data_IF_365857560230
#
_entry.id   IF_365857560230
#
_cell.length_a   1.000
_cell.length_b   1.000
_cell.length_c   1.000
_cell.angle_alpha   90.00
_cell.angle_beta   90.00
_cell.angle_gamma   90.00
#
_symmetry.space_group_name_H-M   'P 1'
#
loop_
_entity.id
_entity.type
_entity.pdbx_description
1 polymer ?
#
# COMPACT_ATOMS: atom_id res chain seq x y z
N UNK A 1 -10.60 -36.70 28.09
CA UNK A 1 -11.31 -36.08 26.64
C UNK A 1 -12.35 -35.08 26.32
N UNK A 2 -11.40 -33.91 25.69
CA UNK A 2 -11.83 -32.50 25.36
C UNK A 2 -13.37 -33.03 24.81
N UNK A 3 -14.28 -31.98 24.67
CA UNK A 3 -15.54 -32.34 24.33
C UNK A 3 -15.36 -31.39 23.47
N UNK A 4 -15.25 -32.11 21.78
CA UNK A 4 -15.01 -31.38 20.88
C UNK A 4 -16.76 -30.11 20.84
N UNK A 5 -16.13 -28.98 20.57
CA UNK A 5 -17.34 -28.07 20.54
C UNK A 5 -17.74 -27.90 19.12
N UNK A 6 -18.78 -28.38 18.80
CA UNK A 6 -19.13 -29.21 17.39
C UNK A 6 -20.01 -27.47 16.28
N UNK A 7 -19.96 -26.44 17.19
CA UNK A 7 -20.21 -24.95 16.93
C UNK A 7 -18.82 -24.51 16.87
N UNK A 8 -17.67 -25.02 17.12
CA UNK A 8 -16.27 -24.51 16.68
C UNK A 8 -16.18 -25.26 15.30
N UNK A 9 -16.12 -26.73 15.32
CA UNK A 9 -16.12 -27.03 13.56
C UNK A 9 -16.79 -26.91 13.00
N UNK A 10 -18.13 -26.60 13.06
CA UNK A 10 -19.06 -25.58 12.07
C UNK A 10 -17.92 -24.67 11.29
N UNK A 11 -18.03 -23.79 12.30
CA UNK A 11 -17.84 -22.12 12.18
C UNK A 11 -16.18 -21.97 11.46
N UNK A 12 -14.79 -23.42 11.88
CA UNK A 12 -14.02 -23.32 11.20
C UNK A 12 -14.21 -23.87 9.59
N UNK A 13 -14.82 -24.52 9.29
CA UNK A 13 -15.71 -25.27 8.31
C UNK A 13 -15.88 -24.11 7.06
N UNK A 14 -17.04 -23.44 7.94
CA UNK A 14 -17.23 -21.89 7.15
C UNK A 14 -16.40 -21.20 6.67
N UNK A 15 -15.34 -21.03 7.96
CA UNK A 15 -14.21 -19.92 7.57
C UNK A 15 -13.16 -20.62 6.49
N UNK A 16 -12.76 -21.93 6.31
CA UNK A 16 -12.30 -22.99 5.11
C UNK A 16 -12.71 -21.95 3.66
N UNK A 17 -14.16 -22.53 4.18
CA UNK A 17 -14.89 -22.50 2.64
C UNK A 17 -15.25 -21.03 2.42
N UNK A 18 -15.19 -20.19 2.93
CA UNK A 18 -14.84 -18.43 2.26
C UNK A 18 -13.75 -18.42 1.71
N UNK A 19 -12.93 -18.58 2.70
CA UNK A 19 -10.97 -18.18 2.30
C UNK A 19 -10.85 -19.12 1.05
N UNK A 20 -11.14 -20.41 0.61
CA UNK A 20 -11.19 -21.14 -0.51
C UNK A 20 -12.20 -20.21 -1.24
N UNK A 21 -13.10 -19.72 -1.63
CA UNK A 21 -13.62 -18.86 -2.49
C UNK A 21 -12.93 -17.59 -2.98
N UNK A 22 -12.64 -17.45 -1.74
CA UNK A 22 -11.60 -15.54 -1.72
C UNK A 22 -10.34 -16.13 -2.87
N UNK A 23 -9.97 -17.29 -2.78
CA UNK A 23 -8.75 -17.62 -3.61
C UNK A 23 -8.88 -18.12 -4.89
N UNK A 24 -10.28 -18.40 -5.15
CA UNK A 24 -10.94 -18.90 -6.52
C UNK A 24 -10.07 -17.36 -7.68
N UNK A 25 -10.02 -16.37 -7.35
CA UNK A 25 -9.49 -15.70 -8.39
C UNK A 25 -8.44 -15.47 -8.81
N UNK A 26 -7.79 -15.87 -7.42
CA UNK A 26 -6.64 -15.69 -7.74
C UNK A 26 -5.70 -16.79 -8.19
N UNK A 27 -6.43 -18.13 -8.21
CA UNK A 27 -5.80 -19.12 -8.75
C UNK A 27 -6.64 -19.43 -10.30
N UNK A 28 -7.63 -19.06 -10.48
CA UNK A 28 -7.61 -18.78 -11.65
C UNK A 28 -6.36 -18.06 -12.59
N UNK A 29 -6.38 -16.53 -11.75
CA UNK A 29 -5.11 -15.56 -12.56
C UNK A 29 -4.01 -16.64 -12.88
N UNK A 30 -3.84 -17.19 -11.68
CA UNK A 30 -2.32 -18.25 -12.00
C UNK A 30 -2.50 -18.95 -13.17
N UNK A 31 -3.75 -19.81 -13.20
CA UNK A 31 -4.27 -21.47 -14.07
C UNK A 31 -4.03 -20.36 -15.35
N UNK A 32 -4.73 -19.53 -15.81
CA UNK A 32 -5.24 -18.32 -16.75
C UNK A 32 -2.95 -17.59 -17.44
N UNK A 33 -2.38 -17.26 -16.62
CA UNK A 33 -1.46 -17.10 -16.79
C UNK A 33 -0.26 -17.89 -17.67
N UNK A 34 -0.57 -19.38 -17.68
CA UNK A 34 0.28 -20.65 -18.22
C UNK A 34 -0.65 -20.91 -19.57
N UNK A 35 -1.71 -20.66 -19.90
CA UNK A 35 -2.60 -20.81 -20.94
C UNK A 35 -2.14 -19.98 -22.45
N UNK A 36 -2.23 -20.42 -23.71
CA UNK A 36 -2.36 -19.56 -24.51
C UNK A 36 -3.46 -19.00 -25.06
N UNK A 37 -3.75 -17.79 -25.66
CA UNK A 37 -4.58 -16.76 -25.36
C UNK A 37 -6.21 -17.43 -26.18
N UNK A 38 -6.05 -18.51 -26.55
CA UNK A 38 -6.79 -19.22 -27.76
C UNK A 38 -7.92 -19.83 -26.51
N UNK A 39 -7.00 -20.58 -25.12
CA UNK A 39 -7.75 -21.15 -24.42
C UNK A 39 -8.38 -20.58 -22.88
N UNK A 40 -8.11 -19.35 -23.01
CA UNK A 40 -8.53 -18.39 -21.48
C UNK A 40 -10.14 -18.39 -21.72
N UNK A 41 -10.80 -18.31 -23.17
CA UNK A 41 -12.53 -18.61 -22.42
C UNK A 41 -12.89 -19.52 -22.97
N UNK A 42 -12.16 -20.56 -23.52
CA UNK A 42 -12.63 -21.89 -24.02
C UNK A 42 -13.85 -22.25 -23.44
N UNK A 43 -14.89 -22.95 -23.96
CA UNK A 43 -15.75 -24.01 -23.08
C UNK A 43 -15.53 -24.92 -23.63
N UNK A 44 -16.32 -26.04 -22.82
CA UNK A 44 -15.99 -25.75 -20.95
C UNK A 44 -14.80 -25.13 -20.42
N UNK A 45 -14.84 -24.16 -19.28
CA UNK A 45 -13.77 -23.70 -18.44
C UNK A 45 -13.23 -24.67 -17.84
N UNK A 46 -11.79 -24.69 -18.48
CA UNK A 46 -10.70 -25.55 -17.52
C UNK A 46 -10.25 -24.76 -16.89
N UNK A 47 -9.98 -25.37 -15.23
CA UNK A 47 -8.80 -24.93 -14.44
C UNK A 47 -7.28 -25.36 -14.73
N UNK A 48 -7.38 -26.12 -15.42
CA UNK A 48 -6.01 -26.64 -15.85
C UNK A 48 -5.69 -26.64 -17.02
N UNK A 49 -4.24 -25.73 -17.62
CA UNK A 49 -4.06 -25.84 -19.18
C UNK A 49 -4.35 -27.31 -19.76
N UNK A 50 -4.94 -27.28 -20.82
CA UNK A 50 -4.58 -28.15 -21.70
C UNK A 50 -3.51 -28.19 -22.39
N UNK A 51 -3.12 -27.33 -22.99
CA UNK A 51 -1.38 -26.64 -23.65
C UNK A 51 -0.86 -25.86 -22.95
N UNK A 52 -0.45 -26.22 -21.59
CA UNK A 52 0.83 -25.27 -20.79
C UNK A 52 1.48 -24.50 -22.17
N UNK A 53 1.58 -23.41 -22.29
CA UNK A 53 2.65 -22.56 -22.49
C UNK A 53 4.07 -22.25 -22.13
N UNK A 54 3.83 -22.81 -20.36
CA UNK A 54 4.80 -22.88 -19.48
C UNK A 54 5.13 -21.49 -19.04
N UNK A 55 6.61 -20.80 -19.17
CA UNK A 55 6.99 -19.43 -18.50
C UNK A 55 6.84 -18.46 -20.32
N UNK A 56 6.17 -18.69 -20.70
CA UNK A 56 6.52 -17.76 -22.12
C UNK A 56 5.73 -16.88 -22.31
N UNK A 57 4.71 -16.28 -21.74
CA UNK A 57 3.78 -15.83 -21.33
C UNK A 57 4.84 -14.83 -20.45
N UNK A 58 5.08 -15.36 -19.43
CA UNK A 58 6.17 -14.64 -18.50
C UNK A 58 7.22 -13.93 -19.16
N UNK A 59 7.66 -14.70 -20.00
CA UNK A 59 9.38 -14.22 -20.79
C UNK A 59 9.01 -13.00 -21.64
N UNK A 60 7.40 -13.26 -22.51
CA UNK A 60 6.94 -11.98 -22.97
C UNK A 60 6.84 -10.36 -22.80
N UNK A 61 6.29 -10.67 -21.18
CA UNK A 61 5.76 -9.74 -20.05
C UNK A 61 7.11 -9.07 -19.69
N UNK A 62 7.92 -9.84 -19.50
CA UNK A 62 9.43 -9.30 -19.55
C UNK A 62 10.17 -8.85 -20.06
N UNK A 63 9.84 -8.98 -21.35
CA UNK A 63 10.66 -8.56 -22.88
C UNK A 63 10.82 -7.68 -22.95
N UNK A 64 11.30 -6.79 -23.36
CA UNK A 64 12.05 -5.41 -24.20
C UNK A 64 10.45 -4.98 -24.64
N UNK A 65 9.76 -5.67 -25.70
CA UNK A 65 8.11 -5.16 -25.91
C UNK A 65 7.37 -4.61 -25.15
N UNK A 66 7.14 -4.88 -24.08
CA UNK A 66 5.98 -4.50 -23.05
C UNK A 66 7.20 -3.42 -21.89
N UNK A 67 8.07 -3.49 -21.74
CA UNK A 67 9.05 -2.48 -20.67
C UNK A 67 8.21 -2.87 -19.27
N UNK A 68 8.10 -3.87 -19.46
CA UNK A 68 7.28 -4.25 -17.67
C UNK A 68 8.14 -3.96 -16.53
N UNK A 69 9.31 -4.77 -16.96
CA UNK A 69 10.36 -4.79 -15.46
C UNK A 69 10.55 -3.24 -15.28
N UNK A 70 10.94 -2.41 -16.34
CA UNK A 70 11.33 -0.82 -16.30
C UNK A 70 9.61 -0.15 -15.09
N UNK A 71 8.50 -0.51 -15.99
CA UNK A 71 7.20 -0.16 -14.46
C UNK A 71 7.39 -0.54 -13.30
N UNK A 72 8.07 -1.81 -13.08
CA UNK A 72 8.09 -2.44 -12.40
C UNK A 72 8.87 -2.08 -10.97
N UNK A 73 9.81 -1.65 -11.58
CA UNK A 73 11.37 -0.84 -11.05
C UNK A 73 10.66 0.48 -10.65
N UNK A 74 9.63 1.44 -11.89
CA UNK A 74 9.86 2.90 -10.96
C UNK A 74 8.46 2.14 -10.24
N UNK A 75 6.94 1.36 -9.77
CA UNK A 75 6.98 1.26 -8.99
C UNK A 75 7.34 0.77 -7.67
N UNK A 76 8.45 0.03 -7.36
CA UNK A 76 9.56 -0.49 -6.19
C UNK A 76 10.04 0.77 -5.72
N UNK A 77 10.15 1.79 -6.97
CA UNK A 77 11.05 3.59 -6.24
C UNK A 77 9.46 4.51 -5.71
N UNK A 78 8.75 4.61 -6.46
CA UNK A 78 7.88 4.99 -6.11
C UNK A 78 7.25 4.84 -4.64
N UNK A 79 7.17 3.06 -4.56
CA UNK A 79 6.34 2.67 -3.40
C UNK A 79 7.07 2.99 -1.98
N UNK A 80 8.21 2.66 -2.25
CA UNK A 80 9.36 2.56 -1.30
C UNK A 80 9.73 3.73 -0.78
N UNK A 81 10.13 4.86 -1.42
CA UNK A 81 10.31 6.33 -1.28
C UNK A 81 9.23 6.98 -0.72
N UNK A 82 7.88 6.82 -1.50
CA UNK A 82 6.40 7.73 -0.46
C UNK A 82 5.98 6.73 0.54
N UNK A 83 6.31 5.36 0.75
CA UNK A 83 6.16 5.48 2.37
C UNK A 83 7.18 5.44 3.13
N UNK A 84 8.53 5.46 2.97
CA UNK A 84 9.52 6.17 3.54
C UNK A 84 9.06 7.60 4.43
N UNK A 85 8.80 8.41 3.47
CA UNK A 85 8.90 9.88 3.64
C UNK A 85 7.52 10.06 4.37
N UNK A 86 6.56 9.13 4.02
CA UNK A 86 5.05 9.42 4.51
C UNK A 86 5.14 9.11 6.10
N UNK A 87 5.92 7.81 6.17
CA UNK A 87 6.35 7.57 8.00
C UNK A 87 7.34 8.73 8.36
N UNK A 88 8.12 9.05 7.92
CA UNK A 88 8.86 10.41 8.45
C UNK A 88 7.86 11.70 8.88
N UNK A 89 7.05 11.95 7.99
CA UNK A 89 6.54 13.01 8.05
C UNK A 89 5.66 13.15 8.92
N UNK A 90 4.97 12.23 8.80
CA UNK A 90 3.31 11.68 9.50
C UNK A 90 3.97 11.61 11.04
N UNK A 91 5.29 11.05 11.41
CA UNK A 91 5.77 10.46 12.37
C UNK A 91 6.37 11.93 13.41
N UNK A 92 6.99 12.61 12.69
CA UNK A 92 7.61 13.74 12.82
C UNK A 92 6.03 15.17 13.92
N UNK A 93 4.86 15.23 12.63
CA UNK A 93 4.04 15.45 12.65
C UNK A 93 3.22 15.20 14.13
N UNK A 94 2.78 13.71 14.12
CA UNK A 94 2.50 13.01 15.28
C UNK A 94 2.83 13.88 16.31
N UNK A 95 4.55 13.79 16.82
CA UNK A 95 5.43 14.26 17.67
C UNK A 95 4.79 15.52 18.04
N UNK A 96 5.04 16.72 17.51
CA UNK A 96 4.45 18.16 17.07
C UNK A 96 3.43 17.88 18.05
N UNK A 97 2.22 17.59 17.58
CA UNK A 97 0.55 17.35 17.75
C UNK A 97 1.21 16.37 19.13
N UNK A 98 1.71 15.76 19.81
CA UNK A 98 1.62 14.62 20.88
C UNK A 98 2.59 15.57 21.97
N UNK A 99 3.95 15.55 22.08
CA UNK A 99 5.04 15.71 22.87
C UNK A 99 5.36 17.56 22.97
N UNK A 100 5.16 18.00 21.58
CA UNK A 100 5.35 19.27 21.80
C UNK A 100 3.99 20.01 22.57
N UNK A 101 4.54 20.84 23.33
CA UNK A 101 3.47 21.98 24.10
C UNK A 101 3.60 22.91 23.63
N UNK A 102 2.04 23.43 23.12
CA UNK A 102 2.34 25.14 21.92
C UNK A 102 0.73 25.56 22.10
N UNK A 103 0.53 27.02 22.23
CA UNK A 103 -0.98 26.86 22.00
C UNK A 103 -1.49 27.18 20.57
N UNK A 104 -2.98 26.70 20.60
CA UNK A 104 -3.66 25.95 19.32
C UNK A 104 -3.07 24.91 18.81
N UNK A 105 -2.26 23.96 19.32
CA UNK A 105 -2.12 22.37 19.20
C UNK A 105 -3.33 22.00 18.77
N UNK A 106 -4.47 22.02 19.45
CA UNK A 106 -5.85 20.54 19.65
C UNK A 106 -6.22 21.39 18.57
N UNK A 107 -6.71 22.67 18.35
CA UNK A 107 -7.63 23.41 17.30
C UNK A 107 -6.98 23.31 16.04
N UNK A 108 -5.51 23.23 15.84
CA UNK A 108 -4.99 23.25 14.50
C UNK A 108 -5.28 21.66 14.15
N UNK A 109 -5.33 20.61 15.34
CA UNK A 109 -5.35 19.14 14.94
C UNK A 109 -6.90 19.06 14.48
N UNK A 110 -7.97 19.55 15.18
CA UNK A 110 -9.29 19.29 14.41
C UNK A 110 -9.31 19.73 13.11
N UNK A 111 -8.72 21.67 12.69
CA UNK A 111 -9.08 21.72 11.65
C UNK A 111 -8.63 20.91 10.26
N UNK A 112 -6.83 20.16 10.90
CA UNK A 112 -6.23 19.14 10.15
C UNK A 112 -7.36 17.88 10.08
N UNK A 113 -8.20 17.35 10.89
CA UNK A 113 -8.53 16.22 10.60
C UNK A 113 -9.84 16.59 10.08
N UNK A 114 -10.83 18.02 10.01
CA UNK A 114 -11.54 18.14 8.96
C UNK A 114 -11.45 18.39 7.72
N UNK A 115 -9.76 18.51 7.38
CA UNK A 115 -9.57 18.44 5.55
C UNK A 115 -10.08 16.88 5.18
N UNK A 116 -9.95 15.65 6.19
CA UNK A 116 -10.48 14.29 5.79
C UNK A 116 -12.00 14.33 5.08
N UNK A 117 -12.09 15.32 5.58
CA UNK A 117 -13.81 15.34 4.86
C UNK A 117 -14.10 15.82 3.33
N UNK A 118 -12.92 16.20 2.85
CA UNK A 118 -12.99 16.50 1.70
C UNK A 118 -12.41 15.94 0.73
N UNK A 119 -13.25 15.43 -0.28
CA UNK A 119 -13.08 13.78 -1.24
C UNK A 119 -12.03 14.05 -2.00
N UNK A 120 -10.68 13.16 -1.88
CA UNK A 120 -9.38 13.23 -2.92
C UNK A 120 -9.59 13.62 -4.45
N UNK A 121 -10.61 13.39 -4.78
CA UNK A 121 -11.23 13.72 -6.26
C UNK A 121 -11.30 14.90 -6.69
N UNK A 122 -12.18 15.74 -5.72
CA UNK A 122 -12.25 17.21 -5.74
C UNK A 122 -11.14 18.09 -5.88
N UNK A 123 -9.67 17.61 -5.47
CA UNK A 123 -8.50 18.09 -5.21
C UNK A 123 -7.96 17.91 -6.55
N UNK A 124 -8.24 17.02 -7.47
CA UNK A 124 -7.04 16.34 -8.15
C UNK A 124 -6.54 18.04 -9.26
N UNK A 125 -7.74 18.27 -9.58
CA UNK A 125 -7.58 19.89 -10.76
C UNK A 125 -6.69 20.61 -10.21
N UNK A 126 -6.89 21.22 -9.03
CA UNK A 126 -5.80 22.26 -7.78
C UNK A 126 -4.34 21.32 -7.43
N UNK A 127 -4.47 20.09 -7.57
CA UNK A 127 -2.81 19.23 -7.58
C UNK A 127 -2.14 19.54 -8.75
N UNK A 128 -2.75 18.84 -10.02
CA UNK A 128 -2.46 19.51 -10.91
C UNK A 128 -1.67 20.40 -11.16
N UNK A 129 -2.56 21.59 -11.39
CA UNK A 129 -2.23 23.04 -11.50
C UNK A 129 -0.76 23.82 -10.64
N UNK A 130 -0.67 22.69 -9.51
CA UNK A 130 0.29 23.09 -8.38
C UNK A 130 1.62 22.40 -8.98
N UNK A 131 1.29 21.38 -9.31
CA UNK A 131 2.74 19.80 -9.65
C UNK A 131 3.32 20.81 -10.91
N UNK A 132 2.51 21.05 -11.94
CA UNK A 132 2.95 21.90 -13.16
C UNK A 132 3.91 23.26 -13.10
N UNK A 133 2.96 23.88 -11.97
CA UNK A 133 3.99 25.33 -11.87
C UNK A 133 5.07 25.28 -11.10
N UNK A 134 5.30 23.72 -10.09
CA UNK A 134 6.19 23.72 -9.48
C UNK A 134 7.32 22.86 -10.49
N UNK A 135 7.04 22.57 -11.67
CA UNK A 135 7.20 21.83 -12.42
C UNK A 135 8.36 20.48 -12.41
N UNK A 136 7.47 19.85 -11.38
CA UNK A 136 6.69 18.46 -11.24
C UNK A 136 6.29 17.44 -11.73
N UNK A 137 5.18 17.98 -12.80
CA UNK A 137 4.58 17.33 -13.75
C UNK A 137 5.20 16.24 -14.32
N UNK A 138 4.64 15.21 -14.52
CA UNK A 138 5.74 13.98 -15.33
C UNK A 138 7.18 13.70 -15.17
N UNK A 139 6.83 13.48 -13.44
CA UNK A 139 8.25 12.92 -12.17
C UNK A 139 7.28 11.91 -11.41
N UNK A 140 8.28 11.19 -11.24
CA UNK A 140 8.37 10.31 -9.94
C UNK A 140 8.43 11.25 -8.71
N UNK A 141 9.10 12.33 -8.41
CA UNK A 141 9.15 13.20 -7.62
C UNK A 141 8.00 13.84 -7.64
N UNK A 142 7.29 14.30 -8.43
CA UNK A 142 6.05 14.86 -8.04
C UNK A 142 4.68 13.94 -7.26
N UNK A 143 4.32 12.56 -7.72
CA UNK A 143 3.80 11.94 -7.29
C UNK A 143 4.27 11.46 -5.51
N UNK A 144 5.60 11.33 -5.74
CA UNK A 144 6.37 11.10 -4.74
C UNK A 144 5.93 12.41 -3.37
N UNK A 145 5.77 13.46 -3.68
CA UNK A 145 5.99 14.82 -2.47
C UNK A 145 4.18 14.90 -2.86
N UNK A 146 3.11 14.68 -3.51
CA UNK A 146 1.86 14.46 -3.41
C UNK A 146 1.21 13.68 -2.29
N UNK A 147 1.88 12.48 -2.21
CA UNK A 147 1.42 11.23 -1.34
C UNK A 147 2.30 11.16 -0.14
N UNK A 148 3.34 12.12 0.23
CA UNK A 148 4.12 11.54 1.45
C UNK A 148 3.40 12.47 2.38
N UNK A 149 2.50 13.36 1.92
CA UNK A 149 1.54 13.98 3.47
C UNK A 149 0.18 12.81 3.78
N UNK A 150 -0.18 12.72 4.83
CA UNK A 150 -0.99 11.63 4.90
C UNK A 150 -1.74 11.80 6.40
N UNK A 151 -3.40 12.53 6.15
CA UNK A 151 -4.07 12.79 7.41
C UNK A 151 -4.19 11.51 8.35
N UNK A 152 -4.15 9.97 7.58
CA UNK A 152 -4.76 9.16 8.26
C UNK A 152 -3.25 8.64 8.99
N UNK A 153 -2.09 8.89 8.61
CA UNK A 153 -0.75 8.57 8.71
C UNK A 153 -0.45 9.37 9.89
N UNK A 154 -0.83 10.62 9.73
CA UNK A 154 -0.58 11.64 11.12
C UNK A 154 -1.74 11.18 12.41
N UNK A 155 -2.62 10.80 12.23
CA UNK A 155 -3.67 10.82 12.99
C UNK A 155 -3.40 9.12 13.60
N UNK A 156 -2.65 7.90 13.19
CA UNK A 156 -2.72 6.90 13.39
C UNK A 156 -1.21 7.04 14.32
N UNK A 157 -0.61 7.57 14.03
CA UNK A 157 0.88 7.83 14.82
C UNK A 157 0.23 8.53 16.21
N UNK A 158 -0.29 9.48 16.25
CA UNK A 158 -0.50 10.35 17.13
C UNK A 158 -1.29 9.33 18.58
N UNK A 159 -1.98 8.75 18.07
CA UNK A 159 -3.09 8.42 18.81
C UNK A 159 -1.85 6.40 19.39
N UNK A 160 -0.81 6.34 18.31
CA UNK A 160 0.37 5.56 19.37
C UNK A 160 0.83 6.10 20.11
N UNK A 161 1.53 7.32 20.02
CA UNK A 161 2.46 8.64 20.95
C UNK A 161 1.87 8.79 22.06
N UNK A 162 -0.09 9.08 21.97
CA UNK A 162 -0.94 9.45 23.11
C UNK A 162 -0.52 8.14 24.36
N UNK A 163 -0.20 7.11 23.84
CA UNK A 163 0.00 5.70 24.89
C UNK A 163 1.11 6.30 25.05
N UNK A 164 2.38 6.83 25.32
CA UNK A 164 3.42 6.46 25.93
C UNK A 164 3.33 7.88 26.92
N UNK A 165 3.89 7.69 28.51
CA UNK A 165 3.74 8.21 29.18
C UNK A 165 4.73 9.93 29.01
N UNK A 166 4.41 10.42 29.46
CA UNK A 166 4.79 11.92 29.25
C UNK A 166 5.91 11.94 30.24
N UNK A 167 6.07 11.42 30.74
CA UNK A 167 7.24 11.33 32.44
C UNK A 167 8.60 10.80 31.77
N UNK A 168 8.96 10.17 30.48
CA UNK A 168 9.24 9.50 29.47
C UNK A 168 10.72 10.26 29.07
N UNK A 169 9.19 11.25 28.53
CA UNK A 169 10.02 12.32 27.80
C UNK A 169 10.97 13.51 28.39
N UNK A 170 10.06 13.52 29.80
CA UNK A 170 10.24 14.66 30.90
C UNK A 170 11.80 14.55 31.28
N UNK A 171 12.01 12.90 31.60
CA UNK A 171 13.36 12.32 32.40
C UNK A 171 14.32 12.60 31.35
N UNK A 172 14.22 12.57 29.96
CA UNK A 172 15.38 12.30 29.02
C UNK A 172 15.57 14.12 28.88
N UNK A 173 14.45 14.69 29.25
CA UNK A 173 14.50 16.53 28.91
C UNK A 173 15.64 16.72 30.00
N UNK A 174 15.40 16.04 31.36
CA UNK A 174 16.65 16.56 32.24
C UNK A 174 17.68 16.02 32.20
N UNK A 175 17.63 14.83 31.78
CA UNK A 175 19.20 14.38 31.19
C UNK A 175 19.67 15.48 29.71
N UNK A 176 19.22 16.60 29.41
CA UNK A 176 19.79 17.65 28.56
C UNK A 176 19.19 17.13 27.08
N UNK A 177 18.54 15.82 27.06
CA UNK A 177 18.04 15.75 25.20
C UNK A 177 17.27 16.86 24.90
N UNK A 178 17.49 16.88 23.56
CA UNK A 178 16.98 17.79 22.83
C UNK A 178 15.96 16.97 22.17
N UNK A 179 14.62 17.48 21.61
CA UNK A 179 13.19 17.20 20.98
C UNK A 179 13.75 15.88 19.69
N UNK A 180 14.72 16.41 19.09
CA UNK A 180 15.17 15.66 17.85
C UNK A 180 15.14 14.23 18.59
N UNK A 181 16.43 14.34 19.43
CA UNK A 181 17.11 12.81 20.41
C UNK A 181 15.58 12.07 20.93
N UNK A 182 14.91 13.07 21.74
CA UNK A 182 14.22 12.35 22.24
C UNK A 182 12.87 11.35 21.23
N UNK A 183 12.36 11.87 20.38
CA UNK A 183 11.65 11.46 18.71
C UNK A 183 12.42 10.33 18.61
N UNK A 184 13.48 10.23 18.27
CA UNK A 184 14.30 9.31 17.09
C UNK A 184 14.67 8.22 18.33
N UNK A 185 14.95 8.11 19.53
CA UNK A 185 15.72 7.13 20.83
C UNK A 185 15.21 6.91 21.43
N UNK A 186 13.43 7.51 21.70
CA UNK A 186 12.72 7.43 22.63
C UNK A 186 11.68 7.13 22.36
N UNK A 187 10.46 8.30 21.57
CA UNK A 187 9.21 7.91 21.17
C UNK A 187 9.04 7.15 19.52
N UNK A 188 10.01 7.19 18.74
CA UNK A 188 10.04 6.61 17.50
C UNK A 188 10.36 4.97 17.45
N UNK A 189 11.52 4.45 18.57
CA UNK A 189 11.20 2.82 18.26
C UNK A 189 9.88 2.55 19.52
N UNK A 190 9.27 3.05 20.07
CA UNK A 190 8.30 2.86 20.91
C UNK A 190 6.85 3.12 19.99
N UNK A 191 6.79 2.95 18.85
CA UNK A 191 5.72 3.20 18.06
C UNK A 191 5.97 2.05 16.91
N UNK A 192 7.10 1.60 16.48
CA UNK A 192 7.74 0.70 15.93
C UNK A 192 6.17 -0.51 15.20
N UNK A 193 5.38 -0.86 16.32
CA UNK A 193 4.01 -2.03 15.51
C UNK A 193 3.32 -0.72 14.84
N UNK A 194 2.75 0.55 15.28
CA UNK A 194 1.99 1.27 14.55
C UNK A 194 2.72 2.11 13.52
N UNK A 195 4.02 1.94 13.27
CA UNK A 195 4.75 2.18 12.21
C UNK A 195 4.69 1.39 11.02
N UNK A 196 4.78 0.34 11.43
CA UNK A 196 4.84 -1.27 10.78
C UNK A 196 3.70 -1.14 10.09
N UNK A 197 2.59 -0.92 10.80
CA UNK A 197 1.17 -0.38 9.97
C UNK A 197 0.91 0.48 9.34
N UNK A 198 1.23 1.07 9.69
CA UNK A 198 1.11 2.24 8.45
C UNK A 198 2.06 1.92 7.14
N UNK A 199 3.43 1.48 7.62
CA UNK A 199 4.23 1.16 6.42
C UNK A 199 3.63 0.31 5.19
N UNK A 200 3.23 -1.10 6.06
CA UNK A 200 2.13 -1.55 4.80
C UNK A 200 1.12 -1.36 4.24
N UNK A 201 0.40 -0.59 4.72
CA UNK A 201 -1.12 0.01 4.50
C UNK A 201 -0.60 1.07 3.56
N UNK A 202 0.21 1.51 3.38
CA UNK A 202 0.96 2.88 2.64
C UNK A 202 1.20 2.43 1.60
N UNK A 203 2.48 1.13 1.72
CA UNK A 203 2.80 0.19 0.19
C UNK A 203 1.74 -0.32 -0.45
N UNK A 204 0.48 -1.00 0.23
CA UNK A 204 -0.68 -1.42 -0.41
C UNK A 204 -1.36 -0.35 -1.30
N UNK A 205 -1.32 0.88 -0.86
CA UNK A 205 -2.56 1.87 -1.15
C UNK A 205 -1.28 2.34 -2.29
N UNK A 206 -0.02 2.70 -2.24
CA UNK A 206 0.89 3.24 -3.36
C UNK A 206 0.66 2.23 -5.09
N UNK A 207 1.62 1.22 -4.25
CA UNK A 207 1.80 0.11 -5.04
C UNK A 207 0.41 -0.07 -6.22
N UNK A 208 -0.77 -0.15 -5.74
CA UNK A 208 -2.02 -0.84 -6.67
C UNK A 208 -2.73 1.39 -6.89
N UNK A 209 -1.78 1.78 -6.81
CA UNK A 209 -2.02 3.67 -7.51
C UNK A 209 -2.21 3.50 -8.89
N UNK A 210 -3.52 3.47 -9.66
CA UNK A 210 -3.32 4.13 -11.04
C UNK A 210 -4.05 5.35 -11.10
N UNK A 211 -4.24 5.53 -10.66
CA UNK A 211 -5.35 6.72 -10.58
C UNK A 211 -4.04 8.22 -10.85
N UNK A 212 -3.25 8.44 -9.70
CA UNK A 212 -2.35 9.11 -9.47
C UNK A 212 -1.22 9.12 -10.73
N UNK A 213 -0.68 8.23 -11.28
CA UNK A 213 0.11 7.47 -12.47
C UNK A 213 -0.44 8.09 -13.66
N UNK A 214 -1.88 8.04 -13.86
CA UNK A 214 -2.41 7.88 -14.97
C UNK A 214 -2.71 9.69 -15.47
N UNK A 215 -2.79 10.65 -14.54
CA UNK A 215 -2.84 12.12 -14.64
C UNK A 215 -1.65 12.78 -14.26
N UNK A 216 -0.37 12.16 -13.95
CA UNK A 216 0.31 13.18 -13.46
C UNK A 216 1.71 12.43 -14.28
N UNK A 217 1.58 11.35 -15.00
CA UNK A 217 3.03 10.87 -15.97
C UNK A 217 2.14 10.79 -16.93
N UNK A 218 2.84 11.71 -18.59
CA UNK A 218 2.74 11.78 -19.65
C UNK A 218 3.61 10.50 -20.35
N UNK A 219 4.59 10.72 -19.94
CA UNK A 219 5.80 9.78 -20.54
C UNK A 219 5.64 8.36 -19.92
N UNK A 220 5.84 7.63 -21.09
CA UNK A 220 6.06 6.00 -21.02
C UNK A 220 7.23 5.31 -19.97
N UNK A 221 7.92 6.00 -19.95
CA UNK A 221 9.42 5.54 -19.26
C UNK A 221 8.89 5.42 -17.79
N UNK A 222 8.29 6.20 -17.70
CA UNK A 222 8.24 6.80 -16.30
C UNK A 222 6.51 5.97 -15.51
N UNK A 223 6.00 5.65 -16.25
CA UNK A 223 4.86 4.44 -16.12
C UNK A 223 5.08 3.73 -14.72
N UNK A 224 4.29 3.56 -14.02
CA UNK A 224 4.02 2.59 -12.83
C UNK A 224 3.50 1.44 -13.39
N UNK A 225 3.46 0.20 -12.49
CA UNK A 225 2.88 -1.30 -12.93
C UNK A 225 1.45 -1.20 -13.00
N UNK A 226 0.97 -0.59 -12.37
CA UNK A 226 -0.67 -0.47 -12.44
C UNK A 226 -0.86 0.01 -13.66
N UNK A 227 0.15 1.51 -14.37
CA UNK A 227 -0.52 2.10 -15.30
C UNK A 227 0.02 1.39 -16.73
N UNK A 228 1.22 1.18 -16.43
CA UNK A 228 1.97 -0.20 -17.58
C UNK A 228 1.08 -1.16 -17.76
N UNK A 229 0.60 -1.84 -16.84
CA UNK A 229 -0.51 -2.94 -16.81
C UNK A 229 -1.60 -2.84 -18.33
N UNK A 230 -1.61 -1.60 -18.36
CA UNK A 230 -3.14 -0.93 -19.40
C UNK A 230 -2.68 -1.57 -21.04
N UNK A 231 -1.41 -1.14 -21.23
CA UNK A 231 -0.81 -1.36 -22.32
C UNK A 231 -1.01 -3.31 -23.08
N UNK A 232 -0.99 -4.07 -22.04
CA UNK A 232 -1.75 -5.12 -22.70
C UNK A 232 -2.71 -5.50 -23.11
N UNK A 233 -4.12 -4.37 -22.98
CA UNK A 233 -5.02 -4.12 -23.72
C UNK A 233 -4.86 -3.25 -25.33
N UNK A 234 -4.79 -3.67 -26.04
CA UNK A 234 -4.98 -3.04 -27.43
C UNK A 234 -5.79 -2.69 -27.72
N UNK A 235 -5.65 -2.14 -29.10
CA UNK A 235 -6.80 -1.55 -29.75
C UNK A 235 -7.72 -2.79 -30.51
N UNK A 236 -6.83 -3.86 -30.68
CA UNK A 236 -7.55 -5.36 -31.05
C UNK A 236 -7.89 -6.62 -30.64
N UNK A 237 -8.33 -5.96 -28.94
CA UNK A 237 -8.39 -6.59 -27.60
C UNK A 237 -7.68 -6.80 -26.79
N UNK A 238 -8.31 -7.15 -25.67
CA UNK A 238 -6.98 -7.54 -24.42
C UNK A 238 -6.55 -8.77 -24.52
N UNK A 239 -4.99 -8.73 -24.43
CA UNK A 239 -4.17 -10.03 -24.64
C UNK A 239 -4.36 -10.56 -22.79
N UNK A 240 -5.67 -11.45 -22.49
CA UNK A 240 -5.79 -11.50 -21.33
C UNK A 240 -4.62 -12.76 -20.54
N UNK A 241 -4.10 -13.66 -21.09
CA UNK A 241 -2.97 -14.48 -20.88
C UNK A 241 -2.27 -14.10 -20.38
N UNK A 242 -0.84 -12.66 -21.09
CA UNK A 242 -0.24 -12.00 -21.14
C UNK A 242 -0.67 -10.92 -19.67
N UNK A 243 -2.06 -10.37 -19.90
CA UNK A 243 -2.11 -9.57 -18.49
C UNK A 243 -2.59 -10.32 -17.66
N UNK A 244 -2.72 -11.69 -17.04
CA UNK A 244 -2.50 -12.69 -15.93
C UNK A 244 -1.43 -12.80 -15.58
N UNK A 245 -0.40 -13.01 -16.78
CA UNK A 245 1.30 -13.12 -16.07
C UNK A 245 1.49 -12.14 -15.65
N UNK A 246 1.68 -10.76 -16.14
CA UNK A 246 1.72 -9.43 -15.69
C UNK A 246 1.17 -9.33 -14.08
N UNK A 247 -0.10 -10.04 -13.95
CA UNK A 247 -0.90 -9.35 -12.91
C UNK A 247 0.06 -10.36 -11.64
N UNK A 248 0.11 -11.74 -11.74
CA UNK A 248 0.66 -12.60 -11.10
C UNK A 248 1.99 -11.62 -10.93
N UNK A 249 2.70 -11.69 -11.40
CA UNK A 249 4.29 -11.06 -11.15
C UNK A 249 3.85 -9.69 -10.47
N UNK A 250 2.61 -8.43 -10.48
CA UNK A 250 1.86 -7.32 -10.28
C UNK A 250 2.03 -7.69 -8.81
N UNK A 251 1.67 -9.25 -8.13
CA UNK A 251 1.12 -9.44 -6.98
C UNK A 251 2.19 -10.06 -6.13
N UNK A 252 3.29 -10.53 -6.47
CA UNK A 252 4.44 -11.38 -5.60
C UNK A 252 4.79 -10.00 -4.62
N UNK A 253 4.92 -8.42 -4.91
CA UNK A 253 5.70 -7.77 -3.75
C UNK A 253 4.90 -7.66 -2.53
N UNK A 254 3.51 -7.75 -3.18
CA UNK A 254 2.33 -7.92 -1.92
C UNK A 254 2.25 -8.90 -1.20
N UNK A 255 2.29 -10.18 -1.69
CA UNK A 255 2.38 -11.39 -0.94
C UNK A 255 3.53 -11.30 -0.31
N UNK A 256 4.88 -11.16 -0.30
CA UNK A 256 5.75 -10.67 0.43
C UNK A 256 5.83 -9.89 1.37
N UNK A 257 4.99 -9.13 1.57
CA UNK A 257 5.16 -7.62 2.34
C UNK A 257 4.16 -8.18 3.16
N UNK A 258 3.23 -8.72 2.63
CA UNK A 258 1.78 -9.27 3.58
C UNK A 258 2.81 -10.38 4.80
N UNK A 259 3.74 -11.67 4.10
CA UNK A 259 4.30 -12.56 4.95
C UNK A 259 4.77 -11.95 5.90
N UNK A 260 6.08 -11.05 5.16
CA UNK A 260 6.94 -10.52 6.57
C UNK A 260 5.80 -9.42 7.30
N UNK A 261 5.30 -8.98 6.73
CA UNK A 261 3.96 -7.88 7.96
C UNK A 261 2.83 -8.52 8.48
N UNK A 262 2.12 -9.23 8.40
CA UNK A 262 1.10 -9.96 8.61
C UNK A 262 1.58 -9.95 10.43
N UNK A 263 1.96 -9.90 11.29
CA UNK A 263 2.49 -9.57 12.28
C UNK A 263 1.84 -8.45 12.86
N UNK A 264 2.65 -7.47 12.35
CA UNK A 264 2.45 -6.15 12.63
C UNK A 264 1.14 -5.82 12.47
N UNK A 265 -0.05 -6.12 11.25
CA UNK A 265 -1.01 -5.93 10.66
C UNK A 265 -1.77 -6.39 12.14
N UNK A 266 -1.86 -7.34 12.49
CA UNK A 266 -2.80 -8.25 13.20
C UNK A 266 -2.52 -7.07 14.88
N UNK A 267 -1.46 -6.88 15.34
CA UNK A 267 -1.10 -6.10 16.43
C UNK A 267 -1.78 -4.50 16.32
N UNK A 268 -1.78 -4.20 14.80
CA UNK A 268 -1.79 -2.68 14.97
C UNK A 268 -3.67 -2.87 14.86
N UNK A 269 -4.40 -3.42 13.69
CA UNK A 269 -5.84 -3.95 13.82
C UNK A 269 -6.53 -4.14 15.43
N UNK A 270 -5.56 -4.87 16.31
CA UNK A 270 -6.43 -5.32 17.35
C UNK A 270 -6.11 -4.22 18.77
N UNK A 271 -5.18 -3.39 18.57
CA UNK A 271 -4.71 -2.22 19.81
C UNK A 271 -5.55 -1.17 19.25
N UNK A 272 -5.83 -1.02 18.11
CA UNK A 272 -7.28 0.08 17.64
C UNK A 272 -8.97 -1.10 18.50
N UNK A 273 -8.61 -2.09 18.88
CA UNK A 273 -10.12 -2.62 18.49
C UNK A 273 -10.10 -2.69 20.23
N UNK A 274 -9.48 -2.65 20.99
CA UNK A 274 -8.92 -3.14 22.44
C UNK A 274 -9.67 -1.86 23.26
N UNK A 275 -10.45 -0.67 22.75
CA UNK A 275 -10.93 0.25 23.62
C UNK A 275 -12.35 0.08 24.05
N UNK A 276 -12.24 -1.15 24.06
CA UNK A 276 -13.74 -1.01 25.31
C UNK A 276 -13.41 -1.92 26.80
#
# INVERSE_FOLDING_TARGET
MKKIQIHKVIFTIILYGIGFTMLTPLLWMISTSFKPENEVFQFPIRWIPEHSVGFDNYKEVWGEQYNFGMYYLNSIKVTVISTALQILVSALGAYGFTKIKWKGRDQLFLIYLATMMIPPQVMIVSRFVIMQKMGLYNTHMGIILMTMFSLYGLFLLRQAMMGIPDSLCESAKIDGAGHLRIFFQIVFPLIKPSIATLAVLKFVWTWNDYQTPLIFLSNRMLFTIQLGMKLFASESGSIYSLTMAAAVSATLPLILLFLCGQRYIIEGIASGAVKG
#
